data_IF_255241855446
#
_entry.id   IF_255241855446
#
_cell.length_a   1.000
_cell.length_b   1.000
_cell.length_c   1.000
_cell.angle_alpha   90.00
_cell.angle_beta   90.00
_cell.angle_gamma   90.00
#
_symmetry.space_group_name_H-M   'P 1'
#
loop_
_entity.id
_entity.type
_entity.pdbx_description
1 polymer ?
2 non-polymer ?
3 non-polymer ?
4 non-polymer ?
5 water ?
#
# COMPACT_ATOMS: atom_id res chain seq x y z
N UNK A 1 23.39 14.02 -27.57
CA UNK A 1 22.30 13.71 -26.59
C UNK A 1 22.61 14.26 -25.20
N UNK A 2 21.63 14.17 -24.32
CA UNK A 2 21.73 14.68 -22.96
C UNK A 2 20.84 13.90 -21.98
N UNK A 3 21.30 13.82 -20.75
CA UNK A 3 20.53 13.24 -19.68
C UNK A 3 19.39 14.18 -19.34
N UNK A 4 18.17 13.66 -19.42
CA UNK A 4 16.96 14.41 -19.10
C UNK A 4 16.50 14.10 -17.68
N UNK A 5 16.73 12.86 -17.25
CA UNK A 5 16.43 12.45 -15.87
C UNK A 5 17.35 11.32 -15.49
N UNK A 6 17.68 11.24 -14.21
CA UNK A 6 18.53 10.14 -13.73
C UNK A 6 18.26 9.91 -12.27
N UNK A 7 18.20 8.64 -11.89
CA UNK A 7 18.17 8.29 -10.48
C UNK A 7 18.78 6.92 -10.32
N UNK A 8 19.35 6.67 -9.16
CA UNK A 8 20.02 5.40 -8.95
C UNK A 8 20.04 5.15 -7.42
N UNK A 9 20.17 3.90 -7.07
CA UNK A 9 20.25 3.55 -5.67
C UNK A 9 20.18 2.07 -5.41
N UNK A 10 19.66 1.72 -4.24
CA UNK A 10 19.60 0.32 -3.82
C UNK A 10 18.15 -0.06 -3.60
N UNK A 11 17.78 -1.23 -4.12
CA UNK A 11 16.43 -1.80 -4.03
C UNK A 11 16.50 -3.11 -3.26
N UNK A 12 15.35 -3.51 -2.73
CA UNK A 12 15.21 -4.83 -2.11
C UNK A 12 16.13 -5.01 -0.90
N UNK A 13 16.27 -3.94 -0.11
CA UNK A 13 17.04 -4.01 1.14
C UNK A 13 16.13 -4.46 2.26
N UNK A 14 16.31 -5.72 2.67
CA UNK A 14 15.49 -6.29 3.73
C UNK A 14 16.07 -5.90 5.08
N UNK A 15 15.21 -5.42 5.96
CA UNK A 15 15.62 -4.94 7.27
C UNK A 15 14.69 -5.49 8.36
N UNK A 16 15.28 -6.06 9.40
CA UNK A 16 14.55 -6.46 10.59
C UNK A 16 15.10 -5.68 11.77
N UNK A 17 14.23 -5.26 12.67
CA UNK A 17 14.64 -4.60 13.92
C UNK A 17 13.81 -5.15 15.06
N UNK A 18 14.48 -5.37 16.19
CA UNK A 18 13.81 -5.80 17.41
C UNK A 18 13.95 -4.72 18.47
N UNK A 19 12.87 -4.52 19.21
CA UNK A 19 12.87 -3.68 20.39
C UNK A 19 12.65 -4.62 21.57
N UNK A 20 13.52 -4.53 22.58
CA UNK A 20 13.42 -5.37 23.78
C UNK A 20 13.15 -4.49 24.99
N UNK A 21 11.97 -4.64 25.60
CA UNK A 21 11.62 -3.90 26.80
C UNK A 21 12.32 -4.55 27.99
N UNK A 22 13.18 -3.79 28.64
CA UNK A 22 14.02 -4.31 29.72
C UNK A 22 13.21 -4.64 30.98
N UNK A 23 12.17 -3.85 31.25
CA UNK A 23 11.33 -4.03 32.45
C UNK A 23 10.38 -5.22 32.35
N UNK A 24 9.85 -5.49 31.15
CA UNK A 24 8.76 -6.46 30.99
C UNK A 24 9.16 -7.76 30.31
N UNK A 25 10.25 -7.72 29.55
CA UNK A 25 10.68 -8.88 28.77
C UNK A 25 9.98 -8.96 27.41
N UNK A 26 9.05 -8.04 27.17
CA UNK A 26 8.29 -8.05 25.92
C UNK A 26 9.15 -7.53 24.79
N UNK A 27 9.21 -8.30 23.71
CA UNK A 27 9.96 -7.92 22.52
C UNK A 27 8.98 -7.59 21.40
N UNK A 28 9.35 -6.64 20.54
CA UNK A 28 8.51 -6.24 19.43
C UNK A 28 9.40 -6.22 18.19
N UNK A 29 8.92 -6.82 17.09
CA UNK A 29 9.71 -6.88 15.87
C UNK A 29 9.07 -6.10 14.71
N UNK A 30 9.94 -5.62 13.84
CA UNK A 30 9.56 -4.89 12.64
C UNK A 30 10.35 -5.44 11.51
N UNK A 31 9.74 -5.65 10.36
CA UNK A 31 10.45 -6.09 9.17
C UNK A 31 9.92 -5.34 7.97
N UNK A 32 10.84 -4.88 7.14
CA UNK A 32 10.50 -4.03 6.02
C UNK A 32 11.45 -4.29 4.87
N UNK A 33 11.03 -3.96 3.66
CA UNK A 33 11.89 -3.98 2.50
C UNK A 33 11.98 -2.55 2.01
N UNK A 34 13.20 -2.05 1.82
CA UNK A 34 13.47 -0.64 1.54
C UNK A 34 14.15 -0.46 0.19
N UNK A 35 13.73 0.60 -0.51
CA UNK A 35 14.40 1.03 -1.73
C UNK A 35 14.69 2.52 -1.58
N UNK A 36 15.92 2.94 -1.88
CA UNK A 36 16.26 4.38 -1.87
C UNK A 36 16.88 4.69 -3.21
N UNK A 37 16.31 5.67 -3.92
CA UNK A 37 16.88 6.19 -5.16
C UNK A 37 17.19 7.67 -4.99
N UNK A 38 18.38 8.07 -5.43
CA UNK A 38 18.85 9.46 -5.33
C UNK A 38 18.89 10.14 -6.70
N UNK A 39 18.66 11.45 -6.68
CA UNK A 39 18.79 12.33 -7.84
C UNK A 39 19.65 13.51 -7.45
N UNK A 40 20.30 14.11 -8.43
CA UNK A 40 21.05 15.34 -8.14
C UNK A 40 21.99 15.65 -9.27
N UNK A 41 23.12 16.24 -8.92
CA UNK A 41 24.12 16.58 -9.91
C UNK A 41 25.00 15.36 -10.23
N UNK A 42 24.40 14.38 -10.89
CA UNK A 42 25.03 13.09 -11.11
C UNK A 42 25.15 12.72 -12.57
N UNK A 43 24.74 13.62 -13.45
CA UNK A 43 24.76 13.37 -14.91
C UNK A 43 26.14 12.95 -15.43
N UNK A 44 27.23 13.49 -14.87
CA UNK A 44 28.55 13.14 -15.38
C UNK A 44 28.98 11.70 -15.15
N UNK A 45 28.34 11.02 -14.18
CA UNK A 45 28.60 9.60 -14.03
C UNK A 45 28.14 8.82 -15.26
N UNK A 46 27.07 9.31 -15.88
CA UNK A 46 26.54 8.72 -17.10
C UNK A 46 27.30 9.17 -18.34
N UNK A 47 27.57 10.46 -18.45
CA UNK A 47 28.12 10.99 -19.71
C UNK A 47 29.64 10.96 -19.82
N UNK A 48 30.35 10.99 -18.69
CA UNK A 48 31.82 11.12 -18.66
C UNK A 48 32.52 10.06 -17.81
N UNK A 49 31.80 9.01 -17.41
CA UNK A 49 32.36 8.04 -16.47
C UNK A 49 32.98 8.68 -15.24
N UNK A 50 32.35 9.75 -14.74
CA UNK A 50 32.82 10.46 -13.56
C UNK A 50 32.17 9.84 -12.33
N UNK A 51 32.86 8.89 -11.70
CA UNK A 51 32.29 8.21 -10.54
C UNK A 51 32.39 9.02 -9.25
N UNK A 52 33.10 10.15 -9.28
CA UNK A 52 33.26 10.95 -8.07
C UNK A 52 31.94 11.48 -7.50
N UNK A 53 30.91 11.56 -8.35
CA UNK A 53 29.61 12.05 -7.97
C UNK A 53 28.69 10.94 -7.46
N UNK A 54 29.18 9.69 -7.52
CA UNK A 54 28.36 8.53 -7.07
C UNK A 54 28.61 8.18 -5.58
N UNK A 55 27.56 8.28 -4.79
CA UNK A 55 27.49 7.65 -3.46
C UNK A 55 27.13 6.20 -3.75
N UNK A 56 28.09 5.29 -3.59
CA UNK A 56 27.88 3.91 -4.07
C UNK A 56 26.60 3.34 -3.50
N UNK A 57 25.95 2.49 -4.27
CA UNK A 57 24.69 1.90 -3.81
C UNK A 57 24.94 1.03 -2.57
N UNK A 58 26.11 0.41 -2.49
CA UNK A 58 26.48 -0.31 -1.27
C UNK A 58 26.51 0.58 -0.01
N UNK A 59 26.99 1.82 -0.17
CA UNK A 59 26.93 2.80 0.93
C UNK A 59 25.52 3.23 1.26
N UNK A 60 24.66 3.32 0.25
CA UNK A 60 23.25 3.59 0.49
C UNK A 60 22.66 2.47 1.38
N UNK A 61 22.98 1.23 1.05
CA UNK A 61 22.58 0.08 1.88
C UNK A 61 23.08 0.21 3.31
N UNK A 62 24.36 0.53 3.49
CA UNK A 62 24.89 0.70 4.86
C UNK A 62 24.14 1.78 5.62
N UNK A 63 23.82 2.88 4.93
CA UNK A 63 23.10 3.99 5.54
C UNK A 63 21.72 3.58 6.00
N UNK A 64 21.04 2.71 5.24
CA UNK A 64 19.74 2.24 5.67
C UNK A 64 19.86 1.50 7.01
N UNK A 65 20.82 0.59 7.11
CA UNK A 65 21.00 -0.14 8.36
C UNK A 65 21.41 0.75 9.54
N UNK A 66 22.31 1.68 9.30
CA UNK A 66 22.78 2.61 10.33
C UNK A 66 21.61 3.49 10.79
N UNK A 67 20.81 3.97 9.84
CA UNK A 67 19.63 4.76 10.18
C UNK A 67 18.63 3.97 11.02
N UNK A 68 18.37 2.72 10.63
CA UNK A 68 17.51 1.86 11.41
C UNK A 68 18.03 1.62 12.82
N UNK A 69 19.35 1.57 12.99
CA UNK A 69 19.94 1.32 14.30
C UNK A 69 19.74 2.55 15.20
N UNK A 70 19.81 3.73 14.60
CA UNK A 70 19.85 4.98 15.37
C UNK A 70 18.51 5.69 15.52
N UNK A 71 17.45 5.16 14.89
CA UNK A 71 16.14 5.81 14.85
C UNK A 71 15.01 4.80 14.93
N UNK A 72 13.81 5.26 15.30
CA UNK A 72 12.67 4.36 15.22
C UNK A 72 12.37 4.02 13.76
N UNK A 73 11.96 2.79 13.50
CA UNK A 73 11.61 2.40 12.14
C UNK A 73 10.10 2.49 11.91
N UNK A 74 9.37 2.91 12.94
CA UNK A 74 7.93 3.06 12.87
C UNK A 74 7.54 4.46 13.39
N UNK A 75 6.50 5.08 12.80
CA UNK A 75 5.77 4.63 11.62
C UNK A 75 6.67 4.75 10.39
N UNK A 76 6.39 3.98 9.34
CA UNK A 76 7.26 4.02 8.15
C UNK A 76 7.38 5.39 7.47
N UNK A 77 6.33 6.20 7.58
CA UNK A 77 6.34 7.59 7.06
C UNK A 77 7.48 8.39 7.69
N UNK A 78 7.69 8.18 8.98
CA UNK A 78 8.76 8.88 9.71
C UNK A 78 10.11 8.32 9.30
N UNK A 79 10.26 7.00 9.33
CA UNK A 79 11.53 6.39 8.98
C UNK A 79 11.98 6.81 7.57
N UNK A 80 11.07 6.74 6.60
CA UNK A 80 11.38 7.15 5.25
C UNK A 80 11.80 8.58 5.14
N UNK A 81 11.14 9.44 5.94
CA UNK A 81 11.47 10.88 5.94
C UNK A 81 12.84 11.15 6.54
N UNK A 82 13.16 10.47 7.64
CA UNK A 82 14.50 10.57 8.23
C UNK A 82 15.58 10.13 7.24
N UNK A 83 15.34 8.97 6.62
CA UNK A 83 16.26 8.43 5.63
C UNK A 83 16.48 9.36 4.44
N UNK A 84 15.40 9.87 3.85
CA UNK A 84 15.51 10.75 2.71
C UNK A 84 16.22 12.05 3.07
N UNK A 85 15.88 12.57 4.24
CA UNK A 85 16.47 13.84 4.70
C UNK A 85 17.97 13.69 4.92
N UNK A 86 18.40 12.54 5.43
CA UNK A 86 19.84 12.28 5.60
C UNK A 86 20.61 12.50 4.31
N UNK A 87 20.12 11.96 3.20
CA UNK A 87 20.85 12.03 1.97
C UNK A 87 20.94 13.45 1.39
N UNK A 88 19.88 14.23 1.50
CA UNK A 88 19.93 15.56 0.89
C UNK A 88 20.74 16.51 1.78
N UNK A 89 20.80 16.22 3.08
CA UNK A 89 21.62 17.03 4.00
C UNK A 89 23.09 16.65 3.96
N UNK A 90 23.38 15.35 3.86
CA UNK A 90 24.77 14.88 3.92
C UNK A 90 25.59 15.22 2.66
N UNK A 91 24.95 15.17 1.50
CA UNK A 91 25.61 15.30 0.22
C UNK A 91 25.13 16.53 -0.50
N UNK A 92 26.01 17.51 -0.66
CA UNK A 92 25.63 18.77 -1.26
C UNK A 92 25.06 18.64 -2.65
N UNK A 93 25.55 17.68 -3.43
CA UNK A 93 25.11 17.51 -4.81
C UNK A 93 23.90 16.58 -5.00
N UNK A 94 23.43 15.97 -3.93
CA UNK A 94 22.19 15.18 -3.98
C UNK A 94 21.03 16.09 -3.62
N UNK A 95 20.06 16.18 -4.52
CA UNK A 95 18.95 17.13 -4.38
C UNK A 95 17.58 16.49 -4.17
N UNK A 96 17.47 15.17 -4.39
CA UNK A 96 16.22 14.49 -4.05
C UNK A 96 16.52 13.05 -3.64
N UNK A 97 15.71 12.55 -2.72
CA UNK A 97 15.81 11.15 -2.32
C UNK A 97 14.41 10.58 -2.34
N UNK A 98 14.27 9.42 -2.97
CA UNK A 98 12.99 8.77 -3.13
C UNK A 98 13.07 7.46 -2.39
N UNK A 99 12.23 7.31 -1.37
CA UNK A 99 12.31 6.18 -0.45
C UNK A 99 10.98 5.41 -0.49
N UNK A 100 11.06 4.12 -0.80
CA UNK A 100 9.91 3.25 -0.79
C UNK A 100 10.11 2.22 0.31
N UNK A 101 9.10 2.04 1.14
CA UNK A 101 9.15 1.06 2.24
C UNK A 101 7.93 0.19 2.17
N UNK A 102 8.14 -1.12 2.24
CA UNK A 102 7.07 -2.10 2.34
C UNK A 102 7.23 -2.74 3.72
N UNK A 103 6.19 -2.65 4.53
CA UNK A 103 6.19 -3.24 5.88
C UNK A 103 5.47 -4.56 5.84
N UNK A 104 6.14 -5.57 6.40
CA UNK A 104 5.63 -6.96 6.46
C UNK A 104 5.01 -7.21 7.81
N UNK A 105 3.96 -8.01 7.84
CA UNK A 105 3.26 -8.25 9.10
C UNK A 105 3.95 -9.30 9.97
N UNK A 106 4.21 -8.93 11.21
CA UNK A 106 4.62 -9.88 12.24
C UNK A 106 3.73 -9.63 13.45
N UNK A 107 2.65 -10.39 13.53
CA UNK A 107 1.66 -10.17 14.59
C UNK A 107 1.98 -11.06 15.79
N UNK A 108 1.89 -10.49 16.99
CA UNK A 108 2.22 -11.25 18.18
C UNK A 108 1.31 -12.49 18.29
N UNK A 109 1.89 -13.65 18.60
CA UNK A 109 1.11 -14.87 18.82
C UNK A 109 0.34 -14.80 20.13
N UNK A 110 -0.85 -15.37 20.12
CA UNK A 110 -1.65 -15.60 21.31
C UNK A 110 -1.58 -17.09 21.59
N UNK A 111 -0.96 -17.42 22.72
CA UNK A 111 -0.78 -18.80 23.12
C UNK A 111 -1.61 -18.99 24.39
N UNK A 112 -2.58 -19.90 24.33
CA UNK A 112 -3.52 -20.12 25.45
C UNK A 112 -4.24 -18.82 25.84
N UNK A 113 -4.61 -18.05 24.82
CA UNK A 113 -5.31 -16.77 25.00
C UNK A 113 -4.48 -15.66 25.62
N UNK A 114 -3.16 -15.83 25.68
CA UNK A 114 -2.26 -14.83 26.27
C UNK A 114 -1.20 -14.39 25.23
N UNK A 115 -1.04 -13.07 25.02
CA UNK A 115 -0.06 -12.58 24.04
C UNK A 115 1.37 -12.96 24.41
N UNK A 116 2.06 -13.64 23.50
CA UNK A 116 3.40 -14.12 23.80
C UNK A 116 4.44 -12.99 23.68
N UNK A 117 5.40 -12.92 24.62
CA UNK A 117 6.38 -11.84 24.61
C UNK A 117 7.40 -11.81 23.44
N UNK A 118 7.60 -12.91 22.72
CA UNK A 118 8.65 -12.91 21.70
C UNK A 118 8.43 -13.88 20.55
N UNK A 119 7.17 -14.18 20.27
CA UNK A 119 6.81 -15.07 19.17
C UNK A 119 5.73 -14.42 18.32
N UNK A 120 5.89 -14.53 17.00
CA UNK A 120 5.11 -13.80 16.02
C UNK A 120 4.71 -14.68 14.84
N UNK A 121 3.61 -14.30 14.21
CA UNK A 121 3.09 -14.99 13.03
C UNK A 121 2.84 -13.98 11.90
N UNK A 122 3.11 -14.41 10.67
CA UNK A 122 2.76 -13.62 9.48
C UNK A 122 1.30 -13.93 9.18
N UNK A 123 0.40 -13.09 9.70
CA UNK A 123 -1.03 -13.22 9.40
C UNK A 123 -1.34 -12.51 8.09
N UNK A 124 -1.11 -13.20 7.00
CA UNK A 124 -1.48 -12.68 5.72
C UNK A 124 -0.41 -11.74 5.20
N UNK A 125 -0.49 -11.60 3.90
CA UNK A 125 0.50 -11.00 3.04
C UNK A 125 0.11 -9.56 2.72
N UNK A 126 -0.95 -9.06 3.34
CA UNK A 126 -1.26 -7.64 3.29
C UNK A 126 -0.04 -6.81 3.72
N UNK A 127 0.22 -5.73 3.00
CA UNK A 127 1.35 -4.86 3.29
C UNK A 127 0.86 -3.46 3.64
N UNK A 128 1.68 -2.77 4.40
CA UNK A 128 1.56 -1.33 4.62
C UNK A 128 2.76 -0.71 3.94
N UNK A 129 2.53 0.27 3.06
CA UNK A 129 3.62 0.85 2.27
C UNK A 129 3.68 2.36 2.45
N UNK A 130 4.87 2.89 2.17
CA UNK A 130 5.03 4.33 2.01
C UNK A 130 5.95 4.64 0.85
N UNK A 131 5.67 5.75 0.17
CA UNK A 131 6.58 6.34 -0.80
C UNK A 131 6.85 7.74 -0.28
N UNK A 132 8.10 8.04 0.00
CA UNK A 132 8.50 9.35 0.56
C UNK A 132 9.43 10.00 -0.44
N UNK A 133 9.06 11.18 -0.92
CA UNK A 133 9.95 11.92 -1.82
C UNK A 133 10.44 13.18 -1.10
N UNK A 134 11.73 13.20 -0.80
CA UNK A 134 12.35 14.33 -0.08
C UNK A 134 13.11 15.13 -1.12
N UNK A 135 12.64 16.34 -1.40
CA UNK A 135 13.21 17.14 -2.48
C UNK A 135 13.73 18.46 -1.92
N UNK A 136 15.01 18.75 -2.14
CA UNK A 136 15.62 19.97 -1.61
C UNK A 136 14.82 21.21 -2.06
N UNK A 137 14.44 22.03 -1.09
CA UNK A 137 13.62 23.23 -1.35
C UNK A 137 12.12 23.02 -1.62
N UNK A 138 11.68 21.76 -1.61
CA UNK A 138 10.28 21.42 -1.88
C UNK A 138 9.65 20.50 -0.82
N UNK A 139 10.30 20.38 0.33
CA UNK A 139 9.76 19.66 1.46
C UNK A 139 9.74 18.15 1.24
N UNK A 140 8.72 17.53 1.83
CA UNK A 140 8.58 16.08 1.85
C UNK A 140 7.18 15.70 1.44
N UNK A 141 7.07 14.92 0.37
CA UNK A 141 5.80 14.41 -0.11
C UNK A 141 5.63 12.93 0.25
N UNK A 142 4.55 12.59 0.91
CA UNK A 142 4.35 11.23 1.40
C UNK A 142 3.03 10.64 0.88
N UNK A 143 3.14 9.44 0.29
CA UNK A 143 1.99 8.63 -0.08
C UNK A 143 2.03 7.36 0.76
N UNK A 144 0.96 7.11 1.48
CA UNK A 144 0.85 5.96 2.37
C UNK A 144 -0.17 5.00 1.72
N UNK A 145 0.02 3.70 1.91
CA UNK A 145 -0.93 2.77 1.28
C UNK A 145 -1.05 1.46 2.03
N UNK A 146 -2.12 0.76 1.72
CA UNK A 146 -2.23 -0.63 2.09
C UNK A 146 -2.47 -1.39 0.79
N UNK A 147 -1.94 -2.60 0.72
CA UNK A 147 -2.06 -3.38 -0.49
C UNK A 147 -2.13 -4.87 -0.13
N UNK A 148 -2.69 -5.66 -1.05
CA UNK A 148 -2.77 -7.11 -0.86
C UNK A 148 -3.78 -7.54 0.19
N UNK A 149 -4.82 -6.71 0.35
CA UNK A 149 -5.93 -7.00 1.25
C UNK A 149 -7.02 -7.68 0.40
N UNK A 150 -7.14 -8.99 0.53
CA UNK A 150 -7.96 -9.82 -0.36
C UNK A 150 -9.28 -10.14 0.35
N UNK A 151 -10.38 -9.77 -0.30
CA UNK A 151 -11.70 -9.88 0.30
C UNK A 151 -12.70 -10.46 -0.67
N UNK A 152 -13.79 -11.00 -0.13
CA UNK A 152 -14.87 -11.54 -0.96
C UNK A 152 -16.18 -11.38 -0.24
N UNK A 153 -17.22 -11.00 -0.97
CA UNK A 153 -18.57 -11.06 -0.44
C UNK A 153 -19.41 -11.93 -1.35
N UNK A 154 -20.25 -12.75 -0.74
CA UNK A 154 -20.93 -13.83 -1.47
C UNK A 154 -22.30 -13.41 -1.99
N UNK A 155 -22.73 -12.23 -1.60
CA UNK A 155 -24.00 -11.66 -2.08
C UNK A 155 -23.98 -10.15 -1.82
N UNK A 156 -25.09 -9.46 -2.12
CA UNK A 156 -25.16 -8.00 -1.97
C UNK A 156 -24.16 -7.25 -2.86
N UNK A 157 -24.01 -7.75 -4.07
CA UNK A 157 -23.31 -7.07 -5.15
C UNK A 157 -24.17 -7.23 -6.40
N UNK A 158 -24.38 -6.13 -7.12
CA UNK A 158 -25.16 -6.13 -8.35
C UNK A 158 -24.37 -5.46 -9.44
N UNK A 159 -24.73 -5.74 -10.68
CA UNK A 159 -24.19 -4.99 -11.81
C UNK A 159 -25.16 -5.03 -13.00
N UNK A 160 -25.93 -3.96 -13.12
CA UNK A 160 -26.88 -3.81 -14.20
C UNK A 160 -26.95 -2.35 -14.64
N UNK A 161 -27.62 -2.10 -15.75
CA UNK A 161 -27.75 -0.75 -16.29
C UNK A 161 -26.58 -0.21 -17.08
N UNK A 162 -25.61 -1.08 -17.39
CA UNK A 162 -24.46 -0.68 -18.19
C UNK A 162 -24.82 -0.57 -19.66
N UNK A 163 -23.93 0.07 -20.41
CA UNK A 163 -24.13 0.27 -21.83
C UNK A 163 -24.21 -1.06 -22.57
N UNK A 164 -25.23 -1.21 -23.42
CA UNK A 164 -25.36 -2.42 -24.22
C UNK A 164 -25.37 -2.07 -25.70
N UNK A 165 -24.45 -2.67 -26.45
CA UNK A 165 -24.39 -2.47 -27.88
C UNK A 165 -23.89 -3.74 -28.54
N UNK A 166 -23.44 -3.65 -29.79
CA UNK A 166 -23.10 -4.84 -30.56
C UNK A 166 -21.85 -5.58 -30.06
N UNK A 167 -21.11 -4.96 -29.14
CA UNK A 167 -19.96 -5.62 -28.49
C UNK A 167 -20.28 -6.27 -27.14
N UNK A 168 -21.54 -6.19 -26.73
CA UNK A 168 -21.95 -6.62 -25.40
C UNK A 168 -22.56 -8.02 -25.38
N UNK A 169 -22.02 -8.89 -24.52
CA UNK A 169 -22.58 -10.18 -24.23
C UNK A 169 -22.96 -10.33 -22.74
N UNK A 170 -22.40 -9.51 -21.86
CA UNK A 170 -22.59 -9.66 -20.42
C UNK A 170 -24.04 -9.51 -19.99
N UNK A 171 -24.54 -10.48 -19.24
CA UNK A 171 -25.89 -10.41 -18.69
C UNK A 171 -25.93 -9.51 -17.45
N UNK A 172 -26.94 -8.66 -17.39
CA UNK A 172 -27.23 -7.93 -16.16
C UNK A 172 -27.47 -8.88 -14.98
N UNK A 173 -27.03 -8.49 -13.78
CA UNK A 173 -27.22 -9.30 -12.59
C UNK A 173 -27.62 -8.47 -11.38
N UNK A 174 -28.46 -9.05 -10.55
CA UNK A 174 -28.92 -8.45 -9.32
C UNK A 174 -28.37 -9.19 -8.11
N UNK A 175 -27.46 -10.15 -8.32
CA UNK A 175 -26.83 -10.86 -7.23
C UNK A 175 -25.63 -11.59 -7.80
N UNK A 176 -24.43 -11.11 -7.46
CA UNK A 176 -23.19 -11.75 -7.86
C UNK A 176 -22.22 -11.76 -6.69
N UNK A 177 -21.17 -12.56 -6.84
CA UNK A 177 -20.03 -12.51 -5.95
C UNK A 177 -19.17 -11.31 -6.33
N UNK A 178 -18.60 -10.68 -5.32
CA UNK A 178 -17.62 -9.61 -5.54
C UNK A 178 -16.37 -9.92 -4.74
N UNK A 179 -15.24 -9.99 -5.43
CA UNK A 179 -13.96 -10.24 -4.77
C UNK A 179 -12.88 -9.38 -5.37
N UNK A 180 -12.00 -8.88 -4.52
CA UNK A 180 -10.92 -7.98 -4.96
C UNK A 180 -9.69 -8.08 -4.07
N UNK A 181 -8.58 -7.51 -4.55
CA UNK A 181 -7.33 -7.33 -3.79
C UNK A 181 -7.20 -5.81 -3.65
N UNK A 182 -7.42 -5.27 -2.47
CA UNK A 182 -7.49 -3.82 -2.30
C UNK A 182 -6.10 -3.20 -2.27
N UNK A 183 -5.89 -2.18 -3.12
CA UNK A 183 -4.74 -1.29 -3.10
C UNK A 183 -5.33 0.10 -2.86
N UNK A 184 -5.03 0.70 -1.72
CA UNK A 184 -5.58 2.00 -1.34
C UNK A 184 -4.42 2.91 -0.93
N UNK A 185 -4.37 4.10 -1.49
CA UNK A 185 -3.28 5.02 -1.23
C UNK A 185 -3.85 6.37 -0.80
N UNK A 186 -3.25 6.97 0.21
CA UNK A 186 -3.64 8.32 0.63
C UNK A 186 -2.41 9.20 0.57
N UNK A 187 -2.59 10.34 -0.10
CA UNK A 187 -1.52 11.30 -0.33
C UNK A 187 -1.67 12.42 0.71
N UNK A 188 -0.62 12.62 1.49
CA UNK A 188 -0.65 13.68 2.51
C UNK A 188 -0.36 15.03 1.88
N UNK A 189 -0.90 16.10 2.52
CA UNK A 189 -0.45 17.46 2.25
C UNK A 189 1.08 17.49 2.31
N UNK A 190 1.70 18.31 1.48
CA UNK A 190 3.15 18.49 1.52
C UNK A 190 3.58 18.93 2.91
N UNK A 191 4.63 18.30 3.41
CA UNK A 191 5.28 18.69 4.65
C UNK A 191 6.52 19.55 4.37
N UNK A 192 6.76 20.56 5.22
CA UNK A 192 7.88 21.48 4.97
C UNK A 192 9.24 20.86 5.24
N UNK A 193 9.25 19.79 6.01
CA UNK A 193 10.49 19.14 6.38
C UNK A 193 10.26 18.10 7.45
N UNK A 194 11.35 17.58 7.97
CA UNK A 194 11.29 16.51 8.97
C UNK A 194 10.57 16.94 10.26
N UNK A 195 10.76 18.19 10.69
CA UNK A 195 10.11 18.62 11.92
C UNK A 195 8.59 18.49 11.75
N UNK A 196 8.07 18.89 10.60
CA UNK A 196 6.62 18.84 10.37
C UNK A 196 6.12 17.38 10.32
N UNK A 197 6.90 16.51 9.69
CA UNK A 197 6.53 15.10 9.66
C UNK A 197 6.46 14.55 11.09
N UNK A 198 7.50 14.82 11.87
CA UNK A 198 7.55 14.37 13.25
C UNK A 198 6.34 14.88 14.04
N UNK A 199 5.94 16.12 13.79
CA UNK A 199 4.82 16.75 14.52
C UNK A 199 3.49 16.03 14.31
N UNK A 200 3.38 15.28 13.21
CA UNK A 200 2.14 14.57 12.88
C UNK A 200 2.19 13.06 13.10
N UNK A 201 3.22 12.58 13.81
CA UNK A 201 3.48 11.14 13.91
C UNK A 201 2.25 10.31 14.32
N UNK A 202 1.49 10.75 15.33
CA UNK A 202 0.33 9.94 15.73
C UNK A 202 -0.70 9.73 14.60
N UNK A 203 -0.80 10.68 13.68
CA UNK A 203 -1.78 10.58 12.59
C UNK A 203 -1.49 9.42 11.64
N UNK A 204 -0.22 9.01 11.52
CA UNK A 204 0.14 8.01 10.52
C UNK A 204 -0.48 6.63 10.82
N UNK A 205 -0.24 6.09 12.01
CA UNK A 205 -0.78 4.77 12.37
C UNK A 205 -2.31 4.83 12.43
N UNK A 206 -2.81 5.94 12.95
CA UNK A 206 -4.27 6.11 13.11
C UNK A 206 -5.00 6.16 11.77
N UNK A 207 -4.40 6.85 10.80
CA UNK A 207 -5.00 6.99 9.48
C UNK A 207 -4.95 5.66 8.74
N UNK A 208 -3.84 4.93 8.86
CA UNK A 208 -3.78 3.59 8.28
C UNK A 208 -4.89 2.68 8.86
N UNK A 209 -5.05 2.72 10.18
CA UNK A 209 -6.08 1.91 10.82
C UNK A 209 -7.46 2.33 10.32
N UNK A 210 -7.69 3.63 10.22
CA UNK A 210 -8.97 4.13 9.74
C UNK A 210 -9.22 3.69 8.30
N UNK A 211 -8.22 3.82 7.46
CA UNK A 211 -8.37 3.48 6.05
C UNK A 211 -8.74 2.01 5.91
N UNK A 212 -8.08 1.17 6.68
CA UNK A 212 -8.38 -0.26 6.67
C UNK A 212 -9.80 -0.54 7.15
N UNK A 213 -10.17 0.07 8.28
CA UNK A 213 -11.51 -0.12 8.88
C UNK A 213 -12.61 0.32 7.93
N UNK A 214 -12.42 1.48 7.30
CA UNK A 214 -13.43 2.05 6.38
C UNK A 214 -13.57 1.16 5.17
N UNK A 215 -12.44 0.69 4.65
CA UNK A 215 -12.44 -0.18 3.48
C UNK A 215 -13.24 -1.44 3.75
N UNK A 216 -12.93 -2.11 4.85
CA UNK A 216 -13.63 -3.36 5.15
C UNK A 216 -15.10 -3.16 5.46
N UNK A 217 -15.44 -2.15 6.26
CA UNK A 217 -16.84 -1.92 6.63
C UNK A 217 -17.67 -1.55 5.42
N UNK A 218 -17.13 -0.69 4.57
CA UNK A 218 -17.86 -0.25 3.38
C UNK A 218 -18.07 -1.42 2.43
N UNK A 219 -17.03 -2.22 2.23
CA UNK A 219 -17.13 -3.35 1.33
C UNK A 219 -18.19 -4.31 1.86
N UNK A 220 -18.16 -4.58 3.16
CA UNK A 220 -19.06 -5.55 3.78
C UNK A 220 -20.52 -5.09 3.78
N UNK A 221 -20.74 -3.81 4.01
CA UNK A 221 -22.09 -3.27 4.24
C UNK A 221 -22.74 -2.64 3.01
N UNK A 222 -21.97 -2.23 2.00
CA UNK A 222 -22.58 -1.57 0.86
C UNK A 222 -23.36 -2.60 0.06
N UNK A 223 -24.61 -2.29 -0.32
CA UNK A 223 -25.23 -3.09 -1.38
C UNK A 223 -24.78 -2.50 -2.71
N UNK A 224 -23.70 -3.09 -3.20
CA UNK A 224 -22.86 -2.49 -4.23
C UNK A 224 -23.52 -2.46 -5.62
N UNK A 225 -23.56 -1.29 -6.24
CA UNK A 225 -24.07 -1.10 -7.60
C UNK A 225 -23.00 -1.35 -8.66
N UNK A 226 -21.75 -1.33 -8.23
CA UNK A 226 -20.60 -1.51 -9.06
C UNK A 226 -19.38 -1.37 -8.17
N UNK A 227 -18.24 -1.82 -8.67
CA UNK A 227 -16.97 -1.57 -7.97
C UNK A 227 -16.71 -0.07 -7.88
N UNK A 228 -16.95 0.63 -8.98
CA UNK A 228 -16.82 2.09 -9.07
C UNK A 228 -17.55 2.77 -7.91
N UNK A 229 -18.82 2.41 -7.72
CA UNK A 229 -19.64 3.09 -6.73
C UNK A 229 -19.18 2.80 -5.30
N UNK A 230 -18.79 1.56 -5.05
CA UNK A 230 -18.36 1.17 -3.72
C UNK A 230 -17.03 1.83 -3.35
N UNK A 231 -16.10 1.90 -4.30
CA UNK A 231 -14.78 2.45 -3.99
C UNK A 231 -14.88 3.95 -3.70
N UNK A 232 -15.79 4.62 -4.37
CA UNK A 232 -15.96 6.06 -4.18
C UNK A 232 -16.44 6.32 -2.75
N UNK A 233 -17.35 5.49 -2.27
CA UNK A 233 -17.84 5.61 -0.91
C UNK A 233 -16.71 5.45 0.11
N UNK A 234 -15.81 4.53 -0.16
CA UNK A 234 -14.65 4.34 0.73
C UNK A 234 -13.79 5.60 0.78
N UNK A 235 -13.42 6.11 -0.39
CA UNK A 235 -12.52 7.26 -0.50
C UNK A 235 -13.13 8.49 0.18
N UNK A 236 -14.41 8.72 -0.09
CA UNK A 236 -15.17 9.84 0.48
C UNK A 236 -15.06 9.86 2.02
N UNK A 237 -15.22 8.69 2.65
CA UNK A 237 -15.16 8.58 4.10
C UNK A 237 -13.77 8.88 4.64
N UNK A 238 -12.75 8.33 3.99
CA UNK A 238 -11.39 8.52 4.45
C UNK A 238 -11.02 10.00 4.41
N UNK A 239 -11.41 10.67 3.33
CA UNK A 239 -11.13 12.11 3.21
C UNK A 239 -11.84 12.89 4.31
N UNK A 240 -13.03 12.43 4.68
CA UNK A 240 -13.82 13.10 5.71
C UNK A 240 -13.22 12.96 7.10
N UNK A 241 -12.43 11.91 7.32
CA UNK A 241 -11.89 11.60 8.66
C UNK A 241 -10.52 12.21 8.94
N UNK A 242 -9.81 12.65 7.91
CA UNK A 242 -8.45 13.17 8.11
C UNK A 242 -8.16 14.30 7.14
N UNK A 243 -8.26 15.52 7.66
CA UNK A 243 -8.16 16.70 6.82
C UNK A 243 -6.75 16.90 6.24
N UNK A 244 -5.73 16.25 6.79
CA UNK A 244 -4.35 16.40 6.26
C UNK A 244 -4.10 15.54 5.00
N UNK A 245 -5.05 14.67 4.66
CA UNK A 245 -5.03 13.93 3.40
C UNK A 245 -5.58 14.80 2.29
N UNK A 246 -4.85 14.90 1.18
CA UNK A 246 -5.29 15.66 0.01
C UNK A 246 -6.09 14.80 -0.98
N UNK A 247 -5.64 13.57 -1.21
CA UNK A 247 -6.36 12.68 -2.12
C UNK A 247 -6.27 11.24 -1.66
N UNK A 248 -7.23 10.45 -2.11
CA UNK A 248 -7.27 9.01 -1.85
C UNK A 248 -7.42 8.33 -3.19
N UNK A 249 -6.64 7.28 -3.43
CA UNK A 249 -6.67 6.56 -4.70
C UNK A 249 -6.91 5.09 -4.39
N UNK A 250 -7.86 4.48 -5.08
CA UNK A 250 -8.06 3.03 -5.05
C UNK A 250 -7.73 2.41 -6.42
N UNK A 251 -7.12 1.23 -6.40
CA UNK A 251 -6.98 0.40 -7.58
C UNK A 251 -7.47 -0.98 -7.19
N UNK A 252 -8.54 -1.43 -7.83
CA UNK A 252 -9.24 -2.65 -7.44
C UNK A 252 -9.43 -3.58 -8.65
N UNK A 253 -8.81 -4.76 -8.61
CA UNK A 253 -9.17 -5.78 -9.59
C UNK A 253 -10.55 -6.37 -9.26
N UNK A 254 -11.34 -6.67 -10.28
CA UNK A 254 -12.60 -7.39 -10.11
C UNK A 254 -12.27 -8.84 -10.48
N UNK A 255 -12.16 -9.69 -9.46
CA UNK A 255 -11.69 -11.06 -9.63
C UNK A 255 -12.94 -11.92 -9.85
N UNK A 256 -13.16 -12.37 -11.08
CA UNK A 256 -14.46 -12.94 -11.47
C UNK A 256 -14.65 -14.38 -11.00
N UNK A 257 -15.85 -14.67 -10.52
CA UNK A 257 -16.29 -16.02 -10.19
C UNK A 257 -17.47 -16.33 -11.08
N UNK A 258 -17.28 -17.28 -11.98
CA UNK A 258 -18.30 -17.57 -13.00
C UNK A 258 -19.25 -18.64 -12.52
N UNK A 259 -20.54 -18.44 -12.78
CA UNK A 259 -21.50 -19.50 -12.62
C UNK A 259 -21.15 -20.67 -13.55
N UNK A 260 -21.54 -21.88 -13.14
CA UNK A 260 -21.32 -23.10 -13.93
C UNK A 260 -22.67 -23.75 -14.20
N UNK A 261 -23.07 -23.73 -15.47
CA UNK A 261 -24.28 -24.40 -15.91
C UNK A 261 -24.05 -25.89 -15.92
N UNK A 262 -24.83 -26.60 -15.11
CA UNK A 262 -24.73 -28.04 -15.01
C UNK A 262 -26.03 -28.74 -15.44
N UNK A 263 -26.93 -28.00 -16.10
CA UNK A 263 -28.24 -28.57 -16.47
C UNK A 263 -28.14 -29.66 -17.52
N UNK A 264 -27.06 -29.64 -18.29
CA UNK A 264 -26.73 -30.73 -19.23
C UNK A 264 -26.57 -32.09 -18.52
N UNK A 265 -26.28 -32.08 -17.21
CA UNK A 265 -26.09 -33.27 -16.41
C UNK A 265 -27.26 -33.54 -15.47
N UNK A 266 -28.15 -34.46 -15.86
CA UNK A 266 -29.28 -34.88 -15.00
C UNK A 266 -30.16 -33.71 -14.53
N UNK A 267 -30.25 -32.68 -15.37
CA UNK A 267 -31.04 -31.47 -15.10
C UNK A 267 -30.61 -30.69 -13.86
N UNK A 268 -29.34 -30.81 -13.48
CA UNK A 268 -28.85 -30.20 -12.27
C UNK A 268 -28.96 -28.68 -12.34
N UNK A 269 -29.51 -28.07 -11.29
CA UNK A 269 -29.75 -26.63 -11.25
C UNK A 269 -28.70 -25.92 -10.39
N UNK A 270 -27.87 -25.13 -11.06
CA UNK A 270 -26.74 -24.42 -10.43
C UNK A 270 -26.57 -23.00 -10.95
N UNK A 271 -27.63 -22.38 -11.47
CA UNK A 271 -27.56 -21.02 -11.95
C UNK A 271 -28.62 -20.19 -11.24
N UNK A 272 -28.46 -18.87 -11.31
CA UNK A 272 -29.36 -17.95 -10.64
C UNK A 272 -29.51 -18.22 -9.17
N UNK A 273 -30.75 -18.37 -8.73
CA UNK A 273 -31.03 -18.56 -7.31
C UNK A 273 -30.54 -19.91 -6.78
N UNK A 274 -30.27 -20.85 -7.69
CA UNK A 274 -29.76 -22.16 -7.34
C UNK A 274 -28.24 -22.26 -7.43
N UNK A 275 -27.57 -21.16 -7.73
CA UNK A 275 -26.11 -21.18 -7.92
C UNK A 275 -25.39 -21.41 -6.60
N UNK A 276 -24.66 -22.52 -6.52
CA UNK A 276 -23.89 -22.88 -5.33
C UNK A 276 -22.41 -23.06 -5.65
N UNK A 277 -22.09 -23.67 -6.79
CA UNK A 277 -20.71 -23.96 -7.18
C UNK A 277 -20.31 -23.04 -8.33
N UNK A 278 -19.16 -22.39 -8.17
CA UNK A 278 -18.63 -21.41 -9.12
C UNK A 278 -17.18 -21.76 -9.47
N UNK A 279 -16.75 -21.22 -10.61
CA UNK A 279 -15.37 -21.38 -11.11
C UNK A 279 -14.67 -20.02 -10.98
N UNK A 280 -13.79 -19.88 -9.97
CA UNK A 280 -12.96 -18.68 -9.91
C UNK A 280 -12.07 -18.59 -11.15
N UNK A 281 -12.00 -17.39 -11.74
CA UNK A 281 -11.23 -17.15 -12.98
C UNK A 281 -9.95 -16.47 -12.60
N UNK A 282 -8.82 -17.02 -13.02
CA UNK A 282 -7.52 -16.41 -12.74
C UNK A 282 -7.27 -15.16 -13.63
N UNK A 283 -7.78 -15.21 -14.85
CA UNK A 283 -7.67 -14.09 -15.79
C UNK A 283 -8.71 -14.28 -16.88
N UNK A 284 -9.11 -13.19 -17.55
CA UNK A 284 -8.76 -11.81 -17.26
C UNK A 284 -9.46 -11.29 -16.04
N UNK A 285 -9.18 -10.05 -15.68
CA UNK A 285 -9.86 -9.40 -14.57
C UNK A 285 -10.18 -7.97 -14.92
N UNK A 286 -11.28 -7.48 -14.39
CA UNK A 286 -11.57 -6.04 -14.46
C UNK A 286 -10.54 -5.32 -13.62
N UNK A 287 -10.27 -4.07 -13.98
CA UNK A 287 -9.37 -3.22 -13.19
C UNK A 287 -10.00 -1.84 -13.12
N UNK A 288 -10.28 -1.39 -11.91
CA UNK A 288 -11.09 -0.18 -11.68
C UNK A 288 -10.28 0.75 -10.79
N UNK A 289 -10.08 1.98 -11.25
CA UNK A 289 -9.23 2.93 -10.54
C UNK A 289 -9.95 4.24 -10.36
N UNK A 290 -9.61 4.94 -9.30
CA UNK A 290 -10.17 6.27 -9.07
C UNK A 290 -9.29 7.05 -8.11
N UNK A 291 -9.17 8.35 -8.33
CA UNK A 291 -8.51 9.26 -7.41
C UNK A 291 -9.57 10.28 -7.00
N UNK A 292 -9.75 10.42 -5.70
CA UNK A 292 -10.79 11.28 -5.16
C UNK A 292 -10.08 12.36 -4.35
N UNK A 293 -10.53 13.59 -4.53
CA UNK A 293 -10.02 14.73 -3.79
C UNK A 293 -11.16 15.57 -3.25
N UNK A 294 -10.80 16.72 -2.73
CA UNK A 294 -11.76 17.62 -2.12
C UNK A 294 -12.25 18.58 -3.19
N UNK A 295 -13.55 18.87 -3.17
CA UNK A 295 -14.11 19.86 -4.08
C UNK A 295 -14.17 21.20 -3.35
X LIG B 1 -4.36 14.95 17.12
X LIG C 1 -31.10 -4.40 -27.07
X LIG D 1 -39.63 -32.82 11.52
X LIG E 1 -17.77 -2.61 -12.88
X LIG E 1 -18.24 -3.69 -12.20
X LIG E 1 -18.43 -3.57 -10.97
X LIG E 1 -18.48 -4.91 -12.78
X LIG E 1 -18.26 -4.98 -14.12
X LIG E 1 -17.80 -3.92 -14.89
X LIG E 1 -17.55 -2.64 -14.20
X LIG E 1 -17.12 -1.66 -14.83
X LIG E 1 -17.71 -4.31 -16.16
X LIG E 1 -18.08 -5.64 -16.16
X LIG E 1 -18.43 -6.07 -14.89
X LIG F 1 -4.87 12.90 15.98
X LIG F 1 -5.49 12.96 14.78
X LIG F 1 -5.80 11.80 14.08
X LIG F 1 -5.46 10.58 14.64
X LIG F 1 -4.82 10.54 15.88
X LIG F 1 -4.51 11.73 16.55
X LIG F 1 -5.83 14.32 14.23
X LIG F 1 -5.58 15.32 14.95
X LIG F 1 -6.33 14.41 13.09
X LIG F 1 -3.83 11.76 17.88
X LIG F 1 -3.76 12.85 18.51
X LIG F 1 -3.34 10.71 18.36
X LIG G 1 -2.24 15.43 18.08
X LIG G 1 -1.19 15.34 17.24
X LIG G 1 0.07 15.81 17.63
X LIG G 1 0.22 16.36 18.90
X LIG G 1 -0.88 16.44 19.75
X LIG G 1 -2.11 15.95 19.30
X LIG G 1 -1.46 14.75 15.90
X LIG G 1 -2.65 14.46 15.62
X LIG G 1 -0.51 14.58 15.11
X LIG G 1 -3.36 15.98 20.13
X LIG G 1 -4.43 15.63 19.56
X LIG G 1 -3.31 16.34 21.32
X LIG H 1 -6.04 16.57 17.32
X LIG H 1 -5.86 17.84 16.96
X LIG H 1 -6.94 18.72 16.96
X LIG H 1 -8.20 18.25 17.35
X LIG H 1 -8.35 16.92 17.71
X LIG H 1 -7.25 16.08 17.69
X LIG H 1 -4.47 18.26 16.57
X LIG H 1 -3.54 17.42 16.66
X LIG H 1 -4.25 19.42 16.17
X LIG H 1 -7.31 14.64 18.08
X LIG H 1 -6.27 13.95 17.93
X LIG H 1 -8.37 14.14 18.53
X LIG I 1 -30.98 -2.06 -26.99
X LIG I 1 -31.44 -1.49 -28.13
X LIG I 1 -31.46 -0.10 -28.24
X LIG I 1 -31.00 0.67 -27.19
X LIG I 1 -30.53 0.05 -26.02
X LIG I 1 -30.52 -1.33 -25.97
X LIG I 1 -31.92 -2.40 -29.21
X LIG I 1 -31.98 -3.63 -28.97
X LIG I 1 -32.24 -1.91 -30.32
X LIG I 1 -30.05 -2.11 -24.78
X LIG I 1 -30.10 -3.37 -24.88
X LIG I 1 -29.64 -1.54 -23.75
X LIG J 1 -29.08 -5.59 -26.60
X LIG J 1 -29.15 -6.55 -25.66
X LIG J 1 -28.00 -7.27 -25.34
X LIG J 1 -26.79 -6.99 -25.98
X LIG J 1 -26.76 -6.01 -26.95
X LIG J 1 -27.94 -5.31 -27.25
X LIG J 1 -30.46 -6.81 -24.99
X LIG J 1 -31.48 -6.18 -25.39
X LIG J 1 -30.51 -7.65 -24.05
X LIG J 1 -27.99 -4.23 -28.27
X LIG J 1 -28.85 -3.33 -28.10
X LIG J 1 -27.22 -4.26 -29.27
X LIG K 1 -32.99 -5.55 -27.71
X LIG K 1 -32.83 -6.59 -28.55
X LIG K 1 -33.94 -7.30 -29.02
X LIG K 1 -35.21 -6.91 -28.61
X LIG K 1 -35.35 -5.83 -27.74
X LIG K 1 -34.21 -5.15 -27.29
X LIG K 1 -31.43 -6.96 -28.95
X LIG K 1 -30.49 -6.47 -28.31
X LIG K 1 -31.25 -7.75 -29.91
X LIG K 1 -34.30 -3.98 -26.35
X LIG K 1 -33.23 -3.44 -25.98
X LIG K 1 -35.41 -3.58 -25.96
#
# INVERSE_FOLDING_TARGET
SAVKAARYGKDNVRVYKVHKDEKTGVQTVYEMTVCVLLEGEIETSYTKADNSVIVATDSIKNTIYITAKQNPVTPPELFGSILGTHFIEKYNHIHAAHVNIVCHRWTRMDIDGKPHPHSFIRDSEEKRNVQVDVVEGKGIDIKSSLSGLTVLKSTNSQFWGFLRDEYTTLKETWDRILSTDVDATWQWKNFSGLQEVRSHVPKFDATWATAREVTLKTFAEDNSASVQATMYKMAEQILARQQLIETVEYSLPNKHYFEIDLSWHKGLQNTGKNAEVFAPQSDPNGLIKCTVGRS
LU LU
LU LU
LU LU
AZA N1 C2 O2 N3 C4 C5 C6 O6 N7 N8 N9
PDC N1 C2 C3 C4 C5 C6 C7 O1 O2 C8 O3 O4
PDC N1 C2 C3 C4 C5 C6 C7 O1 O2 C8 O3 O4
PDC N1 C2 C3 C4 C5 C6 C7 O1 O2 C8 O3 O4
PDC N1 C2 C3 C4 C5 C6 C7 O1 O2 C8 O3 O4
PDC N1 C2 C3 C4 C5 C6 C7 O1 O2 C8 O3 O4
PDC N1 C2 C3 C4 C5 C6 C7 O1 O2 C8 O3 O4
#
